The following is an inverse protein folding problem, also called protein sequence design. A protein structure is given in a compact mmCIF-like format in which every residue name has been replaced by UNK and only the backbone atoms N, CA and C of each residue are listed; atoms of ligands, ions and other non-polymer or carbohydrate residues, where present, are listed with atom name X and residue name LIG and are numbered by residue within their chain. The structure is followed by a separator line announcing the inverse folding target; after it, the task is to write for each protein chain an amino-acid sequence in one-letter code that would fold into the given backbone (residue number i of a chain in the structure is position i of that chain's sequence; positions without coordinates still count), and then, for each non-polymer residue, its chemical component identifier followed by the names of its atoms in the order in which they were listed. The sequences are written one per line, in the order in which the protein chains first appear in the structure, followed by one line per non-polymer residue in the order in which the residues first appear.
data_IF_062999733573
#
_entry.id   IF_062999733573
#
_cell.length_a   1.000
_cell.length_b   1.000
_cell.length_c   1.000
_cell.angle_alpha   90.00
_cell.angle_beta   90.00
_cell.angle_gamma   90.00
#
_symmetry.space_group_name_H-M   'P 1'
#
loop_
_entity.id
_entity.type
_entity.pdbx_description
1 polymer ?
#
# COMPACT_ATOMS: atom_id res chain seq x y z
N UNK A 1 0.18 -0.02 -23.33
CA UNK A 1 0.96 -1.26 -22.71
C UNK A 1 1.65 -0.99 -21.70
N UNK A 2 1.98 0.40 -21.37
CA UNK A 2 3.50 0.72 -20.65
C UNK A 2 2.39 1.45 -19.39
N UNK A 3 1.10 1.25 -19.21
CA UNK A 3 0.74 1.80 -17.86
C UNK A 3 1.13 0.59 -16.55
N UNK A 4 0.96 -0.52 -16.88
CA UNK A 4 1.88 -1.38 -15.72
C UNK A 4 3.30 -0.88 -14.90
N UNK A 5 4.03 -0.85 -16.19
CA UNK A 5 5.30 -0.29 -15.52
C UNK A 5 5.38 1.09 -14.82
N UNK A 6 4.56 1.79 -15.76
CA UNK A 6 4.28 3.08 -14.78
C UNK A 6 3.99 3.13 -13.70
N UNK A 7 2.91 2.32 -13.37
CA UNK A 7 2.16 1.98 -12.30
C UNK A 7 3.02 0.83 -10.77
N UNK A 8 3.71 -0.08 -11.54
CA UNK A 8 4.80 -0.49 -10.92
C UNK A 8 6.43 0.66 -10.23
N UNK A 9 6.39 1.65 -11.29
CA UNK A 9 7.32 2.15 -11.49
C UNK A 9 6.97 3.35 -10.44
N UNK A 10 5.71 4.05 -9.87
CA UNK A 10 5.15 4.66 -9.34
C UNK A 10 5.37 3.94 -7.41
N UNK A 11 4.76 2.79 -7.57
CA UNK A 11 4.81 1.90 -6.43
C UNK A 11 6.51 1.91 -5.96
N UNK A 12 7.55 1.67 -6.81
CA UNK A 12 8.53 1.55 -6.48
C UNK A 12 9.36 2.85 -5.73
N UNK A 13 8.58 4.30 -6.56
CA UNK A 13 8.98 5.76 -6.22
C UNK A 13 8.96 5.56 -4.60
N UNK A 14 7.10 5.21 -4.31
CA UNK A 14 6.51 5.52 -3.08
C UNK A 14 7.13 4.83 -2.08
N UNK A 15 7.66 3.58 -2.52
CA UNK A 15 8.77 3.02 -1.49
C UNK A 15 9.55 3.56 -1.04
N UNK A 16 10.31 3.89 -2.09
CA UNK A 16 11.92 4.94 -1.80
C UNK A 16 11.45 6.17 -1.37
N UNK A 17 10.17 6.60 -1.47
CA UNK A 17 9.91 8.03 -0.75
C UNK A 17 9.88 8.00 0.75
N UNK A 18 9.52 6.87 1.50
CA UNK A 18 9.21 6.03 2.39
C UNK A 18 10.31 6.05 3.29
N UNK A 19 11.87 5.94 2.65
CA UNK A 19 12.84 5.69 2.86
C UNK A 19 13.64 7.19 2.97
N UNK A 20 12.74 8.15 2.83
CA UNK A 20 13.91 9.42 2.91
C UNK A 20 13.53 10.60 4.38
N UNK A 21 14.06 11.00 4.57
CA UNK A 21 13.63 11.79 6.07
C UNK A 21 12.14 12.49 5.77
N UNK A 22 11.73 12.51 6.87
CA UNK A 22 10.22 12.80 6.90
C UNK A 22 10.01 14.05 6.26
N UNK A 23 11.01 15.32 6.61
CA UNK A 23 10.37 16.22 5.82
C UNK A 23 10.40 16.42 4.40
N UNK A 24 11.49 15.59 3.78
CA UNK A 24 11.31 15.45 2.55
C UNK A 24 10.33 14.52 1.88
N UNK A 25 9.17 13.78 2.44
CA UNK A 25 8.13 13.16 2.31
C UNK A 25 7.24 13.75 2.74
N UNK A 26 7.21 14.67 3.32
CA UNK A 26 6.06 15.96 3.44
C UNK A 26 6.08 17.41 2.72
N UNK A 27 7.30 17.28 2.11
CA UNK A 27 7.33 18.24 1.46
C UNK A 27 7.05 17.92 -0.41
N UNK A 28 7.36 16.55 -0.24
CA UNK A 28 6.93 15.52 -1.89
C UNK A 28 5.85 16.00 -2.04
N UNK A 29 4.48 15.12 -0.38
CA UNK A 29 3.22 15.09 -0.91
C UNK A 29 2.42 16.67 -0.86
N UNK A 30 3.06 17.88 -0.04
CA UNK A 30 2.61 19.24 -0.25
C UNK A 30 2.08 19.62 -1.83
N UNK A 31 3.74 19.40 -2.55
CA UNK A 31 3.48 19.93 -3.74
C UNK A 31 2.75 19.81 -5.13
N UNK A 32 2.36 18.52 -4.82
CA UNK A 32 1.51 17.48 -5.50
C UNK A 32 -0.13 18.36 -5.63
N UNK A 33 -0.42 18.44 -7.05
CA UNK A 33 -1.45 19.20 -7.61
C UNK A 33 -2.57 17.98 -7.61
N UNK A 34 -3.96 18.26 -7.51
CA UNK A 34 -4.98 17.64 -7.49
C UNK A 34 -4.76 16.63 -9.03
N UNK A 35 -5.01 17.35 -10.25
CA UNK A 35 -4.28 16.94 -11.35
C UNK A 35 -3.63 15.68 -11.55
N UNK A 36 -2.39 16.08 -10.73
CA UNK A 36 -1.24 15.30 -10.87
C UNK A 36 -1.97 13.84 -9.76
N UNK A 37 -2.25 14.21 -8.94
CA UNK A 37 -3.12 12.89 -8.02
C UNK A 37 -4.09 12.10 -8.26
N UNK A 38 -5.10 12.64 -9.06
CA UNK A 38 -6.30 11.87 -10.00
C UNK A 38 -5.66 11.58 -11.14
N UNK A 39 -4.58 12.08 -11.58
CA UNK A 39 -3.97 11.13 -12.88
C UNK A 39 -3.34 9.76 -11.91
N UNK A 40 -2.82 9.94 -11.10
CA UNK A 40 -1.69 8.82 -10.63
C UNK A 40 -2.98 7.70 -9.95
N UNK A 41 -3.79 8.31 -9.34
CA UNK A 41 -4.90 7.08 -9.05
C UNK A 41 -5.66 6.23 -10.57
N UNK A 42 -5.88 7.00 -11.11
CA UNK A 42 -5.89 7.10 -12.87
C UNK A 42 -5.27 5.60 -13.46
N UNK A 43 -3.89 5.97 -13.08
CA UNK A 43 -2.85 5.09 -13.81
C UNK A 43 -2.50 4.07 -13.32
N UNK A 44 -2.86 4.23 -11.56
CA UNK A 44 -2.61 2.54 -10.79
C UNK A 44 -3.91 1.84 -11.00
N UNK A 45 -4.92 2.28 -10.96
CA UNK A 45 -6.58 1.87 -11.50
C UNK A 45 -5.93 0.76 -12.71
N UNK A 46 -5.47 1.40 -13.73
CA UNK A 46 -5.31 0.89 -15.11
C UNK A 46 -4.65 -0.63 -15.01
N UNK A 47 -3.33 0.05 -13.92
CA UNK A 47 -1.96 -0.70 -14.02
C UNK A 47 -2.76 -1.76 -13.10
N UNK A 48 -3.20 -1.76 -12.24
CA UNK A 48 -3.99 -2.91 -11.56
C UNK A 48 -4.57 -4.16 -11.98
N UNK A 49 -5.33 -3.59 -13.04
CA UNK A 49 -6.09 -4.58 -13.91
C UNK A 49 -5.50 -5.27 -14.96
N UNK A 50 -4.33 -4.51 -15.47
CA UNK A 50 -3.42 -5.16 -16.61
C UNK A 50 -2.68 -6.19 -15.49
N UNK A 51 -1.66 -5.92 -14.32
CA UNK A 51 -1.02 -7.09 -13.41
C UNK A 51 -2.13 -8.03 -13.53
N UNK A 52 -3.49 -7.92 -12.79
CA UNK A 52 -4.28 -8.93 -12.33
C UNK A 52 -4.19 -10.12 -13.94
N UNK A 53 -4.63 -9.24 -15.30
CA UNK A 53 -4.58 -9.98 -16.52
C UNK A 53 -3.48 -11.13 -16.70
N UNK A 54 -1.96 -9.81 -16.55
CA UNK A 54 -1.33 -10.34 -16.83
C UNK A 54 -0.58 -11.46 -16.21
N UNK A 55 -0.79 -11.39 -14.45
CA UNK A 55 -0.79 -12.70 -13.71
C UNK A 55 -1.50 -13.85 -13.92
N UNK A 56 -2.88 -14.06 -14.20
CA UNK A 56 -3.94 -15.21 -14.86
C UNK A 56 -3.11 -15.67 -16.32
N UNK A 57 -2.87 -14.48 -16.90
CA UNK A 57 -1.67 -15.59 -18.34
C UNK A 57 -0.86 -15.96 -18.11
N UNK A 58 0.08 -15.24 -17.01
CA UNK A 58 1.55 -15.94 -16.95
C UNK A 58 1.44 -17.69 -16.32
N UNK A 59 0.24 -17.19 -15.09
CA UNK A 59 -0.65 -18.45 -14.15
C UNK A 59 -0.94 -19.55 -15.76
N UNK A 60 -1.50 -19.22 -16.40
CA UNK A 60 -2.29 -20.62 -16.84
C UNK A 60 -0.91 -20.80 -17.96
N UNK A 61 -0.24 -20.01 -18.81
CA UNK A 61 1.02 -20.67 -19.70
C UNK A 61 1.60 -21.62 -19.13
N UNK A 62 1.76 -21.42 -17.66
CA UNK A 62 3.19 -22.25 -16.72
C UNK A 62 2.28 -23.59 -16.54
N UNK A 63 0.45 -23.64 -16.19
CA UNK A 63 0.17 -24.99 -16.08
C UNK A 63 0.03 -25.57 -17.19
N UNK A 64 -0.19 -25.23 -18.64
CA UNK A 64 -0.38 -25.77 -20.09
C UNK A 64 1.00 -26.11 -19.86
N UNK A 65 1.87 -25.80 -19.43
CA UNK A 65 3.34 -26.50 -19.87
C UNK A 65 3.54 -27.25 -18.89
N UNK A 66 3.13 -27.38 -17.62
CA UNK A 66 3.11 -28.46 -16.66
C UNK A 66 2.30 -29.67 -17.48
N UNK A 67 0.85 -29.41 -17.50
CA UNK A 67 0.29 -30.08 -18.60
C UNK A 67 0.96 -30.60 -19.53
N UNK A 68 1.72 -30.07 -20.28
CA UNK A 68 2.05 -30.68 -21.60
C UNK A 68 3.06 -31.60 -21.09
N UNK A 69 3.99 -31.50 -19.91
CA UNK A 69 4.85 -32.60 -19.68
C UNK A 69 4.45 -33.63 -18.99
N UNK A 70 3.44 -33.82 -18.48
CA UNK A 70 2.75 -34.61 -17.25
C UNK A 70 2.32 -35.30 -18.87
N UNK A 71 1.17 -34.53 -19.83
CA UNK A 71 1.04 -35.73 -20.32
C UNK A 71 1.77 -36.59 -21.66
N UNK A 72 3.33 -35.89 -21.77
CA UNK A 72 4.21 -36.47 -22.63
C UNK A 72 4.69 -37.43 -21.63
N UNK A 73 4.62 -37.76 -20.19
CA UNK A 73 5.25 -38.38 -19.90
C UNK A 73 4.61 -39.80 -19.55
N UNK A 74 3.21 -39.78 -19.56
CA UNK A 74 1.97 -40.96 -19.80
C UNK A 74 1.80 -41.34 -20.89
N UNK A 75 1.93 -40.43 -21.97
CA UNK A 75 2.43 -40.80 -23.21
C UNK A 75 3.82 -42.32 -23.94
N UNK A 76 4.40 -41.95 -23.07
CA UNK A 76 6.21 -42.14 -23.57
C UNK A 76 6.10 -43.68 -24.25
N UNK A 77 5.27 -44.72 -23.43
CA UNK A 77 5.73 -45.94 -23.24
C UNK A 77 4.28 -46.55 -23.81
N UNK A 78 3.31 -45.68 -24.05
CA UNK A 78 1.91 -46.43 -24.64
C UNK A 78 1.32 -45.50 -25.44
N UNK A 79 0.41 -45.77 -26.55
CA UNK A 79 -0.39 -44.96 -27.38
C UNK A 79 -1.78 -45.01 -26.73
N UNK A 80 -2.01 -45.86 -25.78
CA UNK A 80 -3.82 -45.86 -26.03
C UNK A 80 -4.14 -44.94 -24.98
N UNK A 81 -5.43 -44.56 -25.57
CA UNK A 81 -6.35 -43.33 -24.72
C UNK A 81 -7.12 -44.10 -24.10
N UNK A 82 -6.98 -43.89 -22.36
CA UNK A 82 -7.48 -45.10 -21.59
C UNK A 82 -8.01 -43.90 -20.90
N UNK A 83 -9.56 -44.28 -20.11
CA UNK A 83 -10.57 -43.64 -19.40
C UNK A 83 -9.61 -42.66 -18.23
N UNK A 84 -8.55 -43.86 -17.76
CA UNK A 84 -8.03 -43.45 -16.07
C UNK A 84 -6.94 -41.98 -16.62
N UNK A 85 -5.96 -42.47 -18.12
CA UNK A 85 -5.05 -41.28 -18.09
C UNK A 85 -5.83 -39.64 -18.29
N UNK A 86 -6.90 -39.91 -19.16
CA UNK A 86 -8.17 -38.52 -19.09
C UNK A 86 -8.15 -38.26 -17.91
N UNK A 87 -8.71 -38.79 -16.76
CA UNK A 87 -9.06 -38.27 -15.25
C UNK A 87 -7.71 -38.14 -14.73
N UNK A 88 -6.56 -38.95 -14.73
CA UNK A 88 -5.37 -38.03 -13.91
C UNK A 88 -4.82 -37.13 -14.94
N UNK A 89 -4.90 -36.91 -16.13
CA UNK A 89 -4.61 -35.39 -16.82
C UNK A 89 -5.54 -34.52 -16.06
N UNK A 90 -6.74 -34.55 -16.23
CA UNK A 90 -7.66 -33.15 -15.51
C UNK A 90 -7.84 -33.33 -14.11
N UNK A 91 -7.23 -34.55 -13.07
CA UNK A 91 -7.07 -34.35 -12.11
C UNK A 91 -6.08 -33.24 -11.74
N UNK A 92 -5.10 -33.75 -12.40
CA UNK A 92 -3.86 -33.42 -12.40
C UNK A 92 -3.57 -31.68 -12.63
N UNK A 93 -4.30 -30.88 -13.94
CA UNK A 93 -3.87 -29.78 -14.30
C UNK A 93 -5.17 -29.34 -13.20
N UNK A 94 -6.71 -29.81 -12.85
CA UNK A 94 -7.57 -28.79 -11.45
C UNK A 94 -6.38 -28.72 -9.86
N UNK A 95 -5.61 -29.67 -9.93
CA UNK A 95 -4.76 -29.71 -8.74
C UNK A 95 -3.47 -28.38 -8.78
N UNK A 96 -3.09 -28.41 -9.98
CA UNK A 96 -2.17 -27.80 -10.79
C UNK A 96 -2.57 -26.06 -10.24
N UNK A 97 -3.98 -26.25 -10.93
CA UNK A 97 -4.57 -24.45 -10.84
C UNK A 97 -4.74 -24.51 -9.45
N UNK A 98 -5.20 -24.91 -8.65
CA UNK A 98 -5.59 -25.17 -7.32
C UNK A 98 -4.03 -24.45 -6.50
N UNK A 99 -3.37 -25.21 -6.54
CA UNK A 99 -2.22 -24.66 -5.77
C UNK A 99 -1.92 -23.55 -6.28
N UNK A 100 -1.50 -23.44 -7.55
CA UNK A 100 -1.06 -22.48 -8.28
C UNK A 100 -1.78 -20.78 -7.84
N UNK A 101 -3.54 -21.02 -7.90
CA UNK A 101 -4.35 -20.21 -7.29
C UNK A 101 -4.38 -20.18 -5.83
N UNK A 102 -3.95 -20.74 -5.53
CA UNK A 102 -3.55 -20.55 -3.74
C UNK A 102 -2.56 -19.92 -3.04
N UNK A 103 -1.07 -19.93 -4.09
CA UNK A 103 0.20 -19.27 -4.14
C UNK A 103 -0.30 -18.16 -4.36
N UNK A 104 -0.76 -17.72 -5.80
CA UNK A 104 -1.19 -16.26 -6.40
C UNK A 104 -2.19 -15.44 -5.36
N UNK A 105 -3.02 -15.84 -4.89
CA UNK A 105 -3.89 -15.22 -4.05
C UNK A 105 -3.14 -15.12 -2.64
N UNK A 106 -2.41 -15.78 -2.09
CA UNK A 106 -1.20 -15.58 -0.81
C UNK A 106 -0.32 -14.25 -1.18
N UNK A 107 0.33 -14.51 -2.71
CA UNK A 107 1.22 -13.65 -2.75
C UNK A 107 0.32 -12.11 -2.69
N UNK A 108 -0.74 -12.13 -3.71
CA UNK A 108 -1.39 -10.75 -3.93
C UNK A 108 -1.35 -10.69 -2.78
N UNK A 109 -2.32 -11.44 -1.76
CA UNK A 109 -2.76 -11.09 -0.83
C UNK A 109 -2.11 -10.37 0.18
N UNK A 110 -0.88 -10.88 0.40
CA UNK A 110 -0.05 -10.49 1.50
C UNK A 110 1.34 -9.68 0.75
N UNK A 111 1.83 -9.48 -0.66
CA UNK A 111 2.47 -8.65 -0.92
C UNK A 111 2.55 -7.69 -1.98
N UNK A 112 1.52 -8.01 -2.87
CA UNK A 112 1.33 -7.08 -3.86
C UNK A 112 0.16 -6.06 -3.95
N UNK A 113 -1.30 -6.42 -3.43
CA UNK A 113 -2.59 -6.07 -2.69
C UNK A 113 -2.15 -4.87 -1.93
N UNK A 114 -1.73 -5.35 -0.62
CA UNK A 114 -1.36 -4.34 0.46
C UNK A 114 -0.44 -2.76 -0.12
N UNK A 115 0.37 -2.94 -0.91
CA UNK A 115 0.90 -1.75 -1.40
C UNK A 115 0.47 -1.20 -2.76
N UNK A 116 -0.36 -1.69 -3.57
CA UNK A 116 -1.62 -1.68 -4.49
C UNK A 116 -2.28 -0.42 -3.75
N UNK A 117 -3.00 -0.99 -2.51
CA UNK A 117 -4.05 -0.62 -1.63
C UNK A 117 -3.43 0.52 -0.83
N UNK A 118 -2.21 0.35 -0.19
CA UNK A 118 -1.65 1.69 0.72
C UNK A 118 -1.39 2.79 -0.56
N UNK A 119 -1.05 2.93 -1.57
CA UNK A 119 -0.93 3.63 -2.73
C UNK A 119 -1.97 4.49 -3.32
N UNK A 120 -3.24 3.45 -3.35
CA UNK A 120 -4.43 4.19 -3.58
C UNK A 120 -5.45 4.63 -2.48
N UNK A 121 -4.73 4.84 -1.63
CA UNK A 121 -5.24 4.76 0.15
C UNK A 121 -4.75 6.28 0.33
N UNK A 122 -3.32 6.28 -0.14
CA UNK A 122 -2.48 7.81 -0.16
C UNK A 122 -2.88 9.03 -0.80
N UNK A 123 -3.58 8.56 -2.05
CA UNK A 123 -4.17 9.27 -3.04
C UNK A 123 -5.59 9.93 -2.81
N UNK A 124 -6.80 9.02 -2.18
CA UNK A 124 -7.83 9.29 -2.03
C UNK A 124 -8.31 10.09 -1.45
N UNK A 125 -9.14 10.70 -1.49
CA UNK A 125 -9.62 12.00 -0.89
C UNK A 125 -10.14 11.51 0.49
N UNK A 126 -10.41 12.28 1.47
CA UNK A 126 -10.62 12.23 3.04
C UNK A 126 -12.23 12.08 2.48
N UNK A 127 -12.76 10.70 2.97
CA UNK A 127 -14.06 10.22 2.91
C UNK A 127 -14.45 9.58 4.12
N UNK A 128 -15.73 9.81 4.62
CA UNK A 128 -16.06 9.22 5.97
C UNK A 128 -15.71 7.63 6.38
N UNK A 129 -16.24 6.87 5.13
CA UNK A 129 -16.17 5.20 4.98
C UNK A 129 -14.65 4.77 5.05
N UNK A 130 -13.43 5.31 3.89
CA UNK A 130 -11.74 5.43 3.91
C UNK A 130 -11.17 5.58 5.22
N UNK A 131 -11.16 6.92 6.30
CA UNK A 131 -10.86 7.44 7.60
C UNK A 131 -11.24 7.36 8.61
N UNK A 132 -10.95 6.06 9.71
CA UNK A 132 -11.36 6.45 10.71
C UNK A 132 -11.59 7.67 11.65
N UNK A 133 -12.71 7.99 12.14
CA UNK A 133 -13.19 9.21 12.74
C UNK A 133 -12.25 9.80 13.49
N UNK A 134 -11.26 8.75 14.27
CA UNK A 134 -10.42 8.73 15.42
C UNK A 134 -9.05 9.67 14.67
N UNK A 135 -9.00 9.10 13.18
CA UNK A 135 -7.67 9.92 12.89
C UNK A 135 -7.84 11.34 12.26
N UNK A 136 -9.08 11.25 12.23
CA UNK A 136 -9.06 12.87 11.49
C UNK A 136 -9.25 13.88 12.63
N UNK A 137 -10.08 13.26 13.98
CA UNK A 137 -10.10 14.11 15.18
C UNK A 137 -8.59 14.09 15.77
N UNK A 138 -7.66 13.22 15.51
CA UNK A 138 -6.03 13.04 16.25
C UNK A 138 -5.49 13.89 15.61
N UNK A 139 -5.94 14.24 13.74
CA UNK A 139 -4.99 15.24 12.96
C UNK A 139 -5.57 17.24 12.97
N UNK A 140 -6.77 16.91 13.63
CA UNK A 140 -7.53 18.11 13.98
C UNK A 140 -6.98 18.89 15.53
N UNK A 141 -6.44 18.04 16.59
CA UNK A 141 -6.28 18.09 17.63
C UNK A 141 -4.74 18.43 17.19
N UNK A 142 -3.78 17.86 16.43
CA UNK A 142 -2.96 18.27 15.97
C UNK A 142 -2.29 19.55 15.37
N UNK A 143 -3.40 19.82 14.77
CA UNK A 143 -3.69 21.12 14.53
C UNK A 143 -3.96 22.25 14.93
N UNK A 144 -4.48 22.36 15.86
CA UNK A 144 -4.71 22.95 16.95
C UNK A 144 -3.77 23.26 17.97
N UNK A 145 -2.49 22.48 17.98
CA UNK A 145 -1.96 22.64 19.11
C UNK A 145 -0.58 23.05 18.01
N UNK A 146 -0.62 22.85 17.36
CA UNK A 146 1.36 23.21 16.69
C UNK A 146 0.60 23.78 15.04
N UNK A 147 1.35 24.68 15.21
CA UNK A 147 1.15 25.55 14.41
C UNK A 147 1.97 25.37 12.71
N UNK A 148 2.73 24.67 13.02
CA UNK A 148 3.21 24.19 11.69
C UNK A 148 2.70 22.93 11.01
N UNK A 149 2.07 22.02 11.87
CA UNK A 149 0.70 21.24 11.29
C UNK A 149 -0.77 22.41 10.74
N UNK A 150 -0.47 22.72 11.23
CA UNK A 150 -1.84 24.29 10.59
C UNK A 150 -1.12 24.87 9.38
N UNK A 151 -0.23 25.75 9.14
CA UNK A 151 0.75 25.63 8.31
C UNK A 151 0.76 25.10 6.96
N UNK A 152 0.91 23.59 7.19
CA UNK A 152 1.20 22.36 6.06
C UNK A 152 -0.14 22.94 5.65
N UNK A 153 -1.59 21.87 6.53
CA UNK A 153 -2.88 22.31 6.45
C UNK A 153 -3.06 23.45 5.35
N UNK A 154 -3.14 24.51 5.85
CA UNK A 154 -3.07 25.73 4.81
C UNK A 154 -2.02 25.72 3.64
N UNK A 155 -1.09 25.27 3.21
CA UNK A 155 -0.48 25.50 1.95
C UNK A 155 -1.34 24.20 1.27
N UNK A 156 -1.53 22.90 1.79
CA UNK A 156 -1.98 21.94 0.92
C UNK A 156 -3.48 22.62 0.71
N UNK A 157 -4.12 22.67 1.43
CA UNK A 157 -5.87 23.50 1.52
C UNK A 157 -5.94 24.49 0.03
N UNK A 158 -4.72 25.45 0.26
CA UNK A 158 -4.76 26.37 -0.58
C UNK A 158 -4.72 26.08 -2.59
N UNK A 159 -3.62 24.63 -2.24
CA UNK A 159 -3.90 23.96 -3.90
C UNK A 159 -5.03 22.99 -4.08
N UNK A 160 -5.48 22.14 -2.86
CA UNK A 160 -5.74 21.42 -3.46
C UNK A 160 -7.11 20.88 -2.15
N UNK A 161 -7.86 19.79 -2.36
CA UNK A 161 -8.23 19.15 -1.02
C UNK A 161 -7.39 17.98 -0.92
N UNK A 162 -7.61 17.87 0.80
CA UNK A 162 -6.91 16.81 1.93
C UNK A 162 -7.17 15.11 1.16
N UNK A 163 -6.40 14.66 0.96
CA UNK A 163 -5.94 13.36 0.92
C UNK A 163 -5.32 12.88 2.52
N UNK A 164 -5.40 11.10 2.46
CA UNK A 164 -5.55 10.37 3.71
C UNK A 164 -3.99 10.88 3.67
N UNK A 165 -3.13 10.73 2.82
CA UNK A 165 -1.78 10.58 3.08
C UNK A 165 -1.64 12.13 4.52
N UNK A 166 -2.11 13.15 3.56
CA UNK A 166 -1.81 14.70 3.90
C UNK A 166 -2.68 14.53 5.78
N UNK A 167 -3.40 13.46 6.12
CA UNK A 167 -3.97 13.35 7.27
C UNK A 167 -2.73 12.54 8.00
N UNK A 168 -2.72 11.42 7.46
CA UNK A 168 -1.24 10.50 8.17
C UNK A 168 -0.06 11.48 8.49
N UNK A 169 0.41 12.51 7.65
CA UNK A 169 1.41 13.62 7.71
C UNK A 169 1.24 14.43 8.50
N UNK A 170 0.15 14.95 9.20
CA UNK A 170 -0.41 15.92 9.85
C UNK A 170 0.14 15.20 11.23
N UNK A 171 -0.38 13.90 11.37
CA UNK A 171 -0.60 13.49 12.65
C UNK A 171 0.93 13.20 13.04
N UNK A 172 1.72 12.62 12.15
CA UNK A 172 3.27 12.13 12.44
C UNK A 172 4.10 14.03 12.75
N UNK A 173 3.59 14.70 12.03
CA UNK A 173 4.12 15.92 12.15
C UNK A 173 4.12 16.46 13.83
N UNK A 174 2.76 16.00 14.35
CA UNK A 174 2.45 16.29 15.46
C UNK A 174 2.74 15.47 16.60
N UNK A 175 2.68 14.01 16.47
CA UNK A 175 3.33 13.11 17.21
C UNK A 175 4.89 13.58 17.21
N UNK A 176 5.64 13.69 16.56
CA UNK A 176 7.22 14.39 16.15
C UNK A 176 7.61 15.60 17.23
N UNK A 177 6.50 16.26 17.35
CA UNK A 177 6.70 17.70 18.13
C UNK A 177 6.74 17.29 19.58
N UNK A 178 5.20 16.79 19.91
CA UNK A 178 4.80 15.71 20.71
C UNK A 178 5.93 15.23 21.62
N UNK A 179 6.71 14.48 20.93
CA UNK A 179 8.01 13.68 21.80
C UNK A 179 8.66 14.40 21.99
N UNK A 180 9.47 15.31 21.21
CA UNK A 180 10.16 16.32 21.54
C UNK A 180 10.25 17.62 22.60
N UNK A 181 8.74 17.71 22.99
CA UNK A 181 8.39 18.27 24.58
C UNK A 181 8.44 16.97 25.35
N UNK A 182 8.05 16.29 25.28
CA UNK A 182 7.58 15.38 26.47
C UNK A 182 9.54 14.96 27.03
N UNK A 183 10.36 14.74 25.74
CA UNK A 183 11.62 14.09 25.95
C UNK A 183 12.35 15.38 26.94
N UNK A 184 11.84 16.70 26.69
CA UNK A 184 12.46 18.02 26.98
C UNK A 184 11.80 18.00 28.51
N UNK A 185 10.70 17.80 29.05
CA UNK A 185 10.41 17.77 30.15
C UNK A 185 10.34 16.42 31.23
N UNK A 186 11.06 15.72 30.56
CA UNK A 186 11.27 14.99 31.38
C UNK A 186 12.76 15.11 31.69
N UNK A 187 13.39 15.49 30.64
CA UNK A 187 15.16 15.91 31.00
C UNK A 187 15.41 16.62 32.29
N UNK A 188 13.79 17.74 32.08
CA UNK A 188 13.84 18.62 33.26
C UNK A 188 13.07 17.87 34.81
N UNK A 189 12.86 16.53 34.95
CA UNK A 189 11.93 16.30 35.78
C UNK A 189 13.11 15.30 36.79
N UNK A 190 13.54 16.52 37.71
CA UNK A 190 14.83 15.89 38.72
C UNK A 190 14.19 15.10 39.94
N UNK A 191 12.89 14.50 39.34
CA UNK A 191 12.09 14.01 40.49
C UNK A 191 12.31 13.72 41.79
N UNK A 192 12.76 15.46 42.35
CA UNK A 192 12.46 16.17 43.79
C UNK A 192 11.21 16.38 43.94
N UNK A 193 10.86 15.97 45.33
CA UNK A 193 9.73 16.15 46.17
C UNK A 193 9.39 17.34 46.08
N UNK A 194 8.30 18.34 45.23
CA UNK A 194 8.40 19.64 45.62
C UNK A 194 8.06 19.71 46.96
N UNK A 195 9.02 19.99 47.84
CA UNK A 195 8.53 20.54 49.36
C UNK A 195 7.64 21.67 49.25
N UNK A 196 6.21 21.45 49.35
CA UNK A 196 5.43 22.54 49.58
C UNK A 196 5.87 23.37 50.96
N UNK A 197 6.53 24.52 50.67
CA UNK A 197 7.07 25.05 52.00
C UNK A 197 5.60 26.30 52.14
N UNK A 198 4.66 25.61 53.14
CA UNK A 198 3.76 26.92 53.25
C UNK A 198 4.32 27.43 54.29
N UNK A 199 4.99 28.82 53.58
CA UNK A 199 5.01 30.05 54.60
C UNK A 199 3.84 31.07 54.11
#
# INVERSE_FOLDING_TARGET
MIALFQGLGLLLQDNALHRLPFDEQVAHWRDKTDAQLDEELSLLKVAKKQWVIASIIGWQAISLILLGVITHQLWQNDYHLTFSRVVIIFTSWASILFVMWYIADLFDHSAGFERWLRAFNSRARVTPDADSVECVADALDMTRRYPEVLRYKQEVTSKRELRHEDIVNMREMGRLRRYTELLRDLDRFDGAPRLVVNS
#
